data_IF_774285892443
#
_entry.id   IF_774285892443
#
_cell.length_a   1.000
_cell.length_b   1.000
_cell.length_c   1.000
_cell.angle_alpha   90.00
_cell.angle_beta   90.00
_cell.angle_gamma   90.00
#
_symmetry.space_group_name_H-M   'P 1'
#
loop_
_entity.id
_entity.type
_entity.pdbx_description
1 polymer ?
#
# COMPACT_ATOMS: atom_id res chain seq x y z
N UNK A 1 6.00 -2.70 5.48
CA UNK A 1 6.24 -2.45 6.66
C UNK A 1 7.55 -3.03 7.62
N UNK A 2 8.25 -1.84 7.76
CA UNK A 2 9.51 -2.12 8.40
C UNK A 2 9.32 -2.90 9.43
N UNK A 3 10.58 -3.68 9.59
CA UNK A 3 10.25 -4.74 10.67
C UNK A 3 11.45 -4.51 11.30
N UNK A 4 11.67 -4.09 12.97
CA UNK A 4 12.63 -3.91 13.99
C UNK A 4 12.70 -5.71 13.82
N UNK A 5 14.35 -6.07 13.59
CA UNK A 5 15.15 -7.10 13.83
C UNK A 5 16.40 -7.21 14.80
N UNK A 6 16.43 -8.51 15.31
CA UNK A 6 17.36 -7.96 16.34
C UNK A 6 18.19 -9.63 16.09
N UNK A 7 19.33 -9.73 16.71
CA UNK A 7 20.47 -11.32 16.85
C UNK A 7 20.85 -11.40 18.05
N UNK A 8 20.79 -12.54 18.39
CA UNK A 8 20.88 -13.04 20.03
C UNK A 8 22.50 -13.55 19.65
N UNK A 9 23.86 -12.92 20.40
CA UNK A 9 25.13 -13.51 20.22
C UNK A 9 25.13 -14.93 21.06
N UNK A 10 24.29 -15.65 21.69
CA UNK A 10 24.59 -16.45 22.79
C UNK A 10 24.03 -17.60 21.68
N UNK A 11 22.91 -17.88 21.22
CA UNK A 11 22.33 -18.74 20.04
C UNK A 11 22.49 -18.52 18.54
N UNK A 12 22.57 -17.42 18.37
CA UNK A 12 23.11 -17.01 17.17
C UNK A 12 21.29 -16.67 16.33
N UNK A 13 20.00 -16.87 17.07
CA UNK A 13 18.68 -16.70 16.83
C UNK A 13 18.45 -15.22 16.08
N UNK A 14 17.79 -15.08 15.24
CA UNK A 14 17.69 -13.49 14.61
C UNK A 14 15.89 -13.69 15.10
N UNK A 15 15.80 -12.48 15.83
CA UNK A 15 14.14 -12.61 16.28
C UNK A 15 14.19 -11.24 15.63
N UNK A 16 13.03 -11.21 15.19
CA UNK A 16 12.47 -9.63 14.80
C UNK A 16 10.95 -9.72 14.63
N UNK A 17 10.33 -7.99 15.18
CA UNK A 17 8.66 -7.91 14.93
C UNK A 17 8.72 -7.04 14.12
N UNK A 18 7.34 -7.22 13.48
CA UNK A 18 6.61 -6.20 12.28
C UNK A 18 5.48 -5.58 13.22
N UNK A 19 4.82 -5.78 14.36
CA UNK A 19 3.86 -5.50 14.90
C UNK A 19 3.68 -4.97 16.24
N UNK A 20 2.91 -3.88 16.51
CA UNK A 20 2.84 -3.22 17.97
C UNK A 20 2.56 -4.24 18.82
N UNK A 21 2.24 -5.28 18.55
CA UNK A 21 1.46 -6.39 19.89
C UNK A 21 2.47 -7.77 19.78
N UNK A 22 3.57 -7.48 18.71
CA UNK A 22 4.01 -9.06 18.36
C UNK A 22 5.09 -9.00 19.38
N UNK A 23 5.31 -10.18 19.76
CA UNK A 23 6.56 -10.33 20.56
C UNK A 23 7.16 -11.89 20.65
N UNK A 24 8.40 -11.40 20.35
CA UNK A 24 9.64 -12.60 19.67
C UNK A 24 10.71 -12.90 20.81
N UNK A 25 11.25 -14.27 21.41
CA UNK A 25 11.82 -14.62 21.94
C UNK A 25 12.69 -15.25 21.17
N UNK A 26 13.99 -15.45 21.43
CA UNK A 26 14.97 -16.23 20.78
C UNK A 26 14.46 -17.56 21.57
N UNK A 27 15.12 -18.44 20.30
CA UNK A 27 15.13 -20.19 21.25
C UNK A 27 15.93 -20.51 22.36
N UNK A 28 16.79 -19.64 22.95
CA UNK A 28 17.71 -19.33 24.00
C UNK A 28 16.71 -18.74 25.22
N UNK A 29 15.60 -18.14 24.67
CA UNK A 29 15.58 -17.55 26.50
C UNK A 29 15.59 -16.15 26.74
N UNK A 30 17.08 -15.72 25.80
CA UNK A 30 17.59 -14.73 26.64
C UNK A 30 17.54 -13.21 26.17
N UNK A 31 16.51 -13.29 25.06
CA UNK A 31 16.86 -11.75 23.75
C UNK A 31 15.28 -12.06 23.64
N UNK A 32 14.74 -11.06 24.24
CA UNK A 32 13.07 -10.85 23.82
C UNK A 32 12.71 -9.79 23.04
N UNK A 33 12.43 -9.17 21.52
CA UNK A 33 11.84 -8.23 20.87
C UNK A 33 10.19 -8.27 20.95
N UNK A 34 9.91 -6.86 21.24
CA UNK A 34 8.89 -6.89 21.05
C UNK A 34 8.14 -5.33 20.87
N UNK A 35 7.23 -5.22 20.33
CA UNK A 35 6.27 -4.12 19.25
C UNK A 35 6.91 -3.77 17.77
N UNK A 36 6.57 -2.16 17.82
CA UNK A 36 6.18 -1.86 16.05
C UNK A 36 7.77 -1.39 15.48
N UNK A 37 7.81 -0.60 14.67
CA UNK A 37 8.74 0.32 14.07
C UNK A 37 8.84 1.45 14.87
N UNK A 38 7.82 1.89 15.37
CA UNK A 38 8.41 3.12 16.33
C UNK A 38 7.95 2.61 18.07
N UNK A 39 7.99 1.85 18.36
CA UNK A 39 8.04 1.86 19.80
C UNK A 39 8.92 0.32 20.19
N UNK A 40 9.94 -0.16 19.12
CA UNK A 40 10.89 -1.38 19.27
C UNK A 40 11.42 -1.36 21.36
N UNK A 41 10.41 -2.64 21.86
CA UNK A 41 11.53 -3.09 23.31
C UNK A 41 11.88 -3.71 23.23
N UNK A 42 13.53 -3.62 23.51
CA UNK A 42 14.16 -4.96 23.19
C UNK A 42 14.32 -5.27 25.05
N UNK A 43 14.40 -6.32 25.42
CA UNK A 43 14.41 -7.06 26.59
C UNK A 43 15.81 -8.02 26.60
N UNK A 44 17.00 -8.27 27.54
CA UNK A 44 17.93 -8.91 27.11
C UNK A 44 18.04 -9.46 29.02
N UNK A 45 18.06 -10.70 28.75
CA UNK A 45 17.95 -11.50 30.44
C UNK A 45 19.27 -12.59 30.63
N UNK A 46 20.26 -11.76 30.13
CA UNK A 46 21.59 -12.80 29.97
C UNK A 46 22.85 -12.04 31.23
N UNK A 47 23.47 -12.93 31.04
CA UNK A 47 24.45 -12.08 32.30
C UNK A 47 25.75 -11.63 31.55
N UNK A 48 26.13 -10.46 32.30
CA UNK A 48 26.71 -9.29 32.05
C UNK A 48 27.70 -10.20 31.44
N UNK A 49 28.18 -9.85 29.94
CA UNK A 49 29.46 -10.68 29.14
C UNK A 49 28.56 -10.96 27.89
N UNK A 50 27.35 -11.37 27.65
CA UNK A 50 27.17 -11.72 26.50
C UNK A 50 25.86 -10.43 26.20
N UNK A 51 25.64 -10.74 24.65
CA UNK A 51 25.01 -9.44 24.14
C UNK A 51 24.03 -9.82 23.29
N UNK A 52 23.63 -8.81 22.38
CA UNK A 52 22.63 -8.66 21.11
C UNK A 52 22.84 -8.13 20.30
N UNK A 53 23.04 -8.43 18.97
CA UNK A 53 23.27 -7.07 17.72
C UNK A 53 21.68 -6.83 17.26
N UNK A 54 21.85 -5.25 17.42
CA UNK A 54 20.44 -4.82 16.51
C UNK A 54 20.94 -4.85 15.22
N UNK A 55 20.12 -5.40 14.52
CA UNK A 55 20.10 -5.34 13.00
C UNK A 55 19.43 -4.34 12.08
N UNK A 56 18.59 -3.30 13.08
CA UNK A 56 17.71 -2.52 12.36
C UNK A 56 16.73 -2.52 12.05
N UNK A 57 16.23 -1.13 10.97
CA UNK A 57 14.74 -1.23 10.46
C UNK A 57 15.29 -1.35 9.08
N UNK A 58 15.27 -1.82 7.76
CA UNK A 58 16.13 -1.76 6.73
C UNK A 58 14.51 -0.89 6.25
N UNK A 59 15.03 0.47 5.76
CA UNK A 59 13.54 1.03 4.72
C UNK A 59 13.26 0.37 4.12
N UNK A 60 11.83 0.13 3.72
CA UNK A 60 11.31 -0.76 2.47
C UNK A 60 11.43 0.67 1.30
N UNK A 61 12.57 0.49 0.26
CA UNK A 61 12.73 1.40 -0.55
C UNK A 61 10.87 1.71 -0.74
N UNK A 62 10.51 2.92 -0.67
CA UNK A 62 9.57 3.22 -1.40
C UNK A 62 9.41 2.99 -2.64
N UNK A 63 8.53 2.67 -3.40
CA UNK A 63 8.45 2.27 -4.85
C UNK A 63 8.63 4.19 -5.01
N UNK A 64 9.30 4.02 -5.91
CA UNK A 64 9.71 5.00 -6.71
C UNK A 64 8.38 5.37 -7.79
N UNK A 65 7.59 6.15 -7.36
CA UNK A 65 6.07 6.09 -8.13
C UNK A 65 6.72 7.13 -9.41
N UNK A 66 7.11 7.12 -9.64
CA UNK A 66 8.01 7.99 -11.25
C UNK A 66 7.76 7.25 -12.42
N UNK A 67 6.10 6.68 -12.78
CA UNK A 67 5.65 5.80 -14.08
C UNK A 67 4.51 6.51 -13.95
N UNK A 68 4.42 7.37 -14.70
CA UNK A 68 3.41 7.55 -16.52
C UNK A 68 2.23 7.61 -15.94
N UNK A 69 1.28 8.62 -15.42
CA UNK A 69 -0.18 8.52 -16.40
C UNK A 69 0.35 9.95 -17.61
N UNK A 70 0.78 8.99 -18.97
CA UNK A 70 0.67 9.66 -20.42
C UNK A 70 -0.91 9.96 -20.42
N UNK A 71 -0.81 11.08 -21.10
CA UNK A 71 -2.02 11.61 -22.07
C UNK A 71 -3.40 11.42 -21.00
N UNK A 72 -3.48 13.16 -20.79
CA UNK A 72 -5.04 13.79 -21.47
C UNK A 72 -4.64 14.86 -21.98
N UNK A 73 -4.43 14.82 -23.21
CA UNK A 73 -4.72 15.58 -24.00
C UNK A 73 -5.03 15.47 -25.15
N UNK A 74 -6.34 15.52 -25.32
CA UNK A 74 -7.37 15.44 -26.09
C UNK A 74 -8.58 15.74 -25.88
N UNK A 75 -9.17 17.03 -26.23
CA UNK A 75 -10.34 17.84 -25.80
C UNK A 75 -10.04 18.79 -27.08
N UNK A 76 -9.60 18.55 -28.33
CA UNK A 76 -9.81 18.81 -29.59
C UNK A 76 -10.73 18.81 -30.39
N UNK A 77 -12.39 18.92 -30.01
CA UNK A 77 -13.13 18.99 -30.80
C UNK A 77 -13.64 20.62 -31.54
N UNK A 78 -13.00 20.79 -32.70
CA UNK A 78 -13.10 21.75 -33.54
C UNK A 78 -14.39 22.12 -33.77
N UNK A 79 -15.28 23.26 -33.88
CA UNK A 79 -16.41 23.62 -34.53
C UNK A 79 -16.97 23.18 -36.28
N UNK A 80 -17.61 22.20 -35.96
CA UNK A 80 -18.53 22.67 -37.34
C UNK A 80 -19.71 22.72 -37.62
N UNK A 81 -20.06 24.22 -38.14
CA UNK A 81 -21.87 24.59 -38.27
C UNK A 81 -22.00 23.89 -39.35
N UNK A 82 -23.41 23.09 -39.38
CA UNK A 82 -24.01 22.75 -40.33
C UNK A 82 -25.45 23.25 -40.12
N UNK A 83 -25.78 24.44 -40.58
CA UNK A 83 -26.94 24.32 -40.59
C UNK A 83 -27.64 23.70 -41.99
N UNK A 84 -28.85 22.62 -42.19
CA UNK A 84 -29.27 23.15 -43.13
C UNK A 84 -30.53 22.36 -42.99
N UNK A 85 -31.58 23.28 -43.83
CA UNK A 85 -33.06 23.09 -43.85
C UNK A 85 -34.04 22.10 -44.27
N UNK A 86 -34.75 21.74 -43.83
CA UNK A 86 -36.14 21.42 -44.30
C UNK A 86 -37.33 21.24 -43.14
N UNK A 87 -38.02 21.89 -43.63
CA UNK A 87 -39.63 21.37 -43.80
C UNK A 87 -40.50 20.80 -42.95
N UNK A 88 -41.89 21.42 -42.74
CA UNK A 88 -42.99 20.51 -42.29
C UNK A 88 -43.60 19.01 -42.45
N UNK A 89 -43.79 18.49 -41.87
CA UNK A 89 -44.78 17.34 -42.51
C UNK A 89 -45.77 17.10 -41.05
N UNK A 90 -46.72 17.75 -41.46
CA UNK A 90 -48.27 17.79 -40.68
C UNK A 90 -49.24 16.68 -41.54
N UNK A 91 -49.15 15.77 -40.90
CA UNK A 91 -49.36 14.43 -41.71
C UNK A 91 -50.04 13.08 -40.41
N UNK A 92 -51.18 13.52 -40.03
CA UNK A 92 -52.61 12.96 -39.99
C UNK A 92 -52.30 11.32 -39.14
N UNK A 93 -52.65 11.26 -37.53
CA UNK A 93 -52.82 10.24 -36.66
C UNK A 93 -54.38 9.53 -37.45
N UNK A 94 -54.00 8.68 -38.08
CA UNK A 94 -55.20 7.87 -38.45
C UNK A 94 -55.58 6.95 -37.36
N UNK A 95 -56.47 7.44 -36.66
CA UNK A 95 -57.52 6.49 -35.79
C UNK A 95 -58.22 5.32 -36.22
N UNK A 96 -57.54 4.24 -35.80
CA UNK A 96 -58.19 2.96 -36.50
C UNK A 96 -58.82 1.63 -35.17
N UNK A 97 -59.23 2.07 -34.36
CA UNK A 97 -59.83 1.15 -33.51
C UNK A 97 -61.58 1.01 -34.03
N UNK A 98 -61.49 -0.01 -34.47
CA UNK A 98 -62.19 -1.32 -34.89
C UNK A 98 -62.81 -2.05 -33.37
N UNK A 99 -63.74 -1.64 -33.43
CA UNK A 99 -64.36 -2.92 -32.17
C UNK A 99 -65.26 -3.82 -33.56
#
# INVERSE_FOLDING_TARGET
>A
MTASRARCDVCGDIVGSSHPWDVRTCSCGRLTVSGGPKHRRVQWSAEPGAGWTDLGDEPEDEPDDELANDELGDDGVADEDVGDDRAADDGGSRLGARR
#
